data_IF_052758973998
#
_entry.id   IF_052758973998
#
_cell.length_a   1.000
_cell.length_b   1.000
_cell.length_c   1.000
_cell.angle_alpha   90.00
_cell.angle_beta   90.00
_cell.angle_gamma   90.00
#
_symmetry.space_group_name_H-M   'P 1'
#
loop_
_entity.id
_entity.type
_entity.pdbx_description
1 polymer ?
#
# COMPACT_ATOMS: atom_id res chain seq x y z
N UNK A 1 11.88 0.10 -33.14
CA UNK A 1 11.10 -0.69 -32.08
C UNK A 1 10.02 1.11 -31.95
N UNK A 2 8.59 1.41 -32.21
CA UNK A 2 7.48 2.20 -32.28
C UNK A 2 7.58 2.50 -30.98
N UNK A 3 8.31 4.03 -30.47
CA UNK A 3 7.73 4.00 -28.95
C UNK A 3 5.54 4.04 -29.32
N UNK A 4 5.29 2.86 -28.00
CA UNK A 4 4.03 3.54 -27.80
C UNK A 4 4.21 4.59 -26.41
N UNK A 5 3.31 5.17 -27.01
CA UNK A 5 3.24 6.31 -25.12
C UNK A 5 2.80 6.02 -24.21
N UNK A 6 2.77 4.61 -23.60
CA UNK A 6 2.70 3.94 -22.54
C UNK A 6 3.32 3.69 -21.25
N UNK A 7 4.61 4.11 -21.34
CA UNK A 7 5.66 4.26 -20.43
C UNK A 7 5.91 6.02 -20.38
N UNK A 8 6.16 6.50 -18.71
CA UNK A 8 6.80 7.57 -18.47
C UNK A 8 8.31 7.43 -17.64
N UNK A 9 9.34 7.58 -17.63
CA UNK A 9 10.64 7.40 -16.58
C UNK A 9 10.91 8.78 -16.27
N UNK A 10 10.96 8.66 -14.60
CA UNK A 10 10.68 9.85 -14.00
C UNK A 10 12.33 9.56 -13.33
N UNK A 11 13.21 10.24 -13.15
CA UNK A 11 14.34 10.16 -12.39
C UNK A 11 14.59 10.40 -11.19
N UNK A 12 14.93 9.69 -10.23
CA UNK A 12 15.89 10.26 -9.17
C UNK A 12 14.27 10.32 -7.95
N UNK A 13 13.33 11.02 -8.67
CA UNK A 13 12.23 11.03 -7.12
C UNK A 13 11.30 11.81 -8.00
N UNK A 14 9.82 11.41 -7.20
CA UNK A 14 8.56 11.30 -7.81
C UNK A 14 7.27 11.72 -7.18
N UNK A 15 6.37 12.35 -7.43
CA UNK A 15 5.53 12.63 -6.18
C UNK A 15 4.68 11.08 -6.20
N UNK A 16 5.39 10.39 -5.02
CA UNK A 16 4.40 9.07 -5.26
C UNK A 16 3.00 8.79 -4.54
N UNK A 17 2.91 9.82 -3.51
CA UNK A 17 1.80 9.94 -2.77
C UNK A 17 0.56 10.53 -3.92
N UNK A 18 0.89 12.12 -4.27
CA UNK A 18 -0.09 12.20 -5.62
C UNK A 18 -0.08 11.13 -7.08
N UNK A 19 0.78 10.71 -7.27
CA UNK A 19 0.49 9.56 -8.11
C UNK A 19 -0.32 8.66 -7.85
N UNK A 20 -0.30 7.73 -6.34
CA UNK A 20 -1.19 7.37 -5.94
C UNK A 20 -2.94 7.44 -5.47
N UNK A 21 -2.65 8.51 -5.49
CA UNK A 21 -3.89 9.38 -4.90
C UNK A 21 -5.05 9.34 -6.48
N UNK A 22 -3.65 9.11 -7.65
CA UNK A 22 -4.55 9.44 -9.33
C UNK A 22 -5.62 8.27 -9.62
N UNK A 23 -6.77 8.73 -10.00
CA UNK A 23 -7.45 7.62 -10.35
C UNK A 23 -7.05 6.68 -11.02
N UNK A 24 -6.24 6.82 -12.75
CA UNK A 24 -5.86 5.85 -13.30
C UNK A 24 -4.85 4.92 -12.46
N UNK A 25 -4.44 5.00 -11.44
CA UNK A 25 -3.77 4.13 -10.90
C UNK A 25 -4.27 2.94 -10.58
N UNK A 26 -3.67 1.73 -11.01
CA UNK A 26 -4.20 0.62 -10.79
C UNK A 26 -3.70 -0.36 -9.81
N UNK A 27 -2.15 -0.03 -9.75
CA UNK A 27 -1.55 -0.73 -8.77
C UNK A 27 0.05 -0.57 -8.32
N UNK A 28 0.75 -0.74 -7.33
CA UNK A 28 2.17 0.15 -6.97
C UNK A 28 2.28 -1.22 -6.89
N UNK A 29 3.96 -1.21 -7.52
CA UNK A 29 5.31 -2.11 -7.21
C UNK A 29 5.71 -1.16 -6.66
N UNK A 30 6.01 -2.15 -5.16
CA UNK A 30 6.92 -1.51 -4.25
C UNK A 30 7.61 -2.36 -3.60
N UNK A 31 8.82 -1.70 -2.64
CA UNK A 31 9.83 -2.63 -1.87
C UNK A 31 9.33 -2.87 -0.48
N UNK A 32 7.84 -2.75 -0.60
CA UNK A 32 7.25 -3.10 0.98
C UNK A 32 7.72 -2.30 1.95
N UNK A 33 8.29 -0.64 2.11
CA UNK A 33 8.48 -0.35 3.18
C UNK A 33 6.90 0.03 3.72
N UNK A 34 7.07 0.39 4.86
CA UNK A 34 5.85 0.61 5.77
C UNK A 34 5.01 1.84 5.34
N UNK A 35 5.90 2.76 5.09
CA UNK A 35 5.58 4.43 4.29
C UNK A 35 4.51 3.72 3.30
N UNK A 36 5.31 3.50 2.51
CA UNK A 36 4.89 3.03 1.08
C UNK A 36 3.60 2.34 0.54
N UNK A 37 3.35 1.36 1.71
CA UNK A 37 1.77 0.38 1.98
C UNK A 37 1.26 1.41 2.70
N UNK A 38 1.30 1.63 3.67
CA UNK A 38 0.59 3.28 4.24
C UNK A 38 -0.45 4.21 3.00
N UNK A 39 0.70 4.50 2.34
CA UNK A 39 0.35 6.00 1.46
C UNK A 39 -0.46 4.44 0.05
N UNK A 40 -0.21 3.57 0.09
CA UNK A 40 -0.55 2.97 -1.19
C UNK A 40 -2.35 2.27 -0.72
N UNK A 41 -2.77 1.76 0.46
CA UNK A 41 -3.54 1.62 0.69
C UNK A 41 -4.50 2.20 1.58
N UNK A 42 -4.18 3.65 1.88
CA UNK A 42 -5.00 5.36 1.94
C UNK A 42 -5.54 5.22 1.03
N UNK A 43 -5.26 5.46 -0.41
CA UNK A 43 -5.48 5.44 -1.52
C UNK A 43 -6.72 3.83 -2.26
N UNK A 44 -6.41 2.96 -1.78
CA UNK A 44 -6.99 1.47 -1.73
C UNK A 44 -6.25 1.23 -3.38
N UNK A 45 -5.04 0.99 -3.46
CA UNK A 45 -4.07 0.68 -4.48
C UNK A 45 -3.63 -0.61 -4.25
N UNK A 46 -3.69 -1.60 -4.71
CA UNK A 46 -3.06 -2.82 -4.47
C UNK A 46 -1.44 -3.20 -4.45
N UNK A 47 -0.72 -3.64 -3.95
CA UNK A 47 0.80 -3.86 -4.00
C UNK A 47 1.18 -5.23 -5.00
N UNK A 48 1.89 -4.78 -5.94
CA UNK A 48 3.09 -6.03 -6.22
C UNK A 48 4.21 -5.65 -4.91
N UNK A 49 4.72 -6.77 -4.89
CA UNK A 49 5.44 -6.81 -3.38
C UNK A 49 6.79 -7.41 -4.01
N UNK A 50 8.19 -6.25 -4.10
CA UNK A 50 9.71 -6.67 -4.06
C UNK A 50 10.58 -5.90 -2.88
N UNK A 51 9.96 -6.94 -2.02
CA UNK A 51 10.99 -7.01 -0.52
C UNK A 51 12.39 -7.02 -0.77
N UNK A 52 13.11 -5.81 -0.83
CA UNK A 52 14.68 -6.11 -0.88
C UNK A 52 15.69 -6.56 0.43
N UNK A 53 15.01 -5.37 1.88
CA UNK A 53 15.75 -5.57 2.84
C UNK A 53 15.08 -4.98 4.62
N UNK A 54 15.88 -5.39 5.03
CA UNK A 54 14.95 -5.15 6.68
C UNK A 54 13.33 -6.10 6.99
N UNK A 55 12.44 -5.36 7.36
CA UNK A 55 11.54 -5.96 7.66
C UNK A 55 10.93 -6.26 6.37
N UNK A 56 11.09 -5.86 5.06
CA UNK A 56 10.17 -5.39 3.82
C UNK A 56 9.35 -7.28 3.73
N UNK A 57 9.89 -7.79 3.89
CA UNK A 57 9.80 -9.25 3.64
C UNK A 57 8.29 -9.74 4.43
N UNK A 58 8.30 -9.14 5.98
CA UNK A 58 7.64 -9.78 6.18
C UNK A 58 6.38 -8.74 6.41
N UNK A 59 6.00 -7.36 6.13
CA UNK A 59 5.48 -6.69 5.62
C UNK A 59 4.55 -7.44 4.52
N UNK A 60 5.64 -7.89 3.07
CA UNK A 60 5.16 -8.56 2.40
C UNK A 60 4.68 -9.24 2.30
N UNK A 61 4.60 -10.39 3.41
CA UNK A 61 3.53 -11.40 3.89
C UNK A 61 2.75 -11.39 4.31
N UNK A 62 2.70 -10.42 5.05
CA UNK A 62 1.37 -9.98 5.65
C UNK A 62 0.47 -8.66 4.59
N UNK A 63 0.25 -8.07 3.72
CA UNK A 63 -0.02 -7.99 2.18
C UNK A 63 -0.47 -9.04 1.67
N UNK A 64 -0.23 -10.52 1.27
CA UNK A 64 -0.41 -11.19 0.68
C UNK A 64 -1.25 -12.22 1.26
N UNK A 65 -0.95 -12.27 2.90
CA UNK A 65 -1.78 -13.61 3.57
C UNK A 65 -2.46 -13.04 4.19
N UNK A 66 -2.81 -11.98 5.02
CA UNK A 66 -3.45 -12.06 5.98
C UNK A 66 -4.20 -10.53 5.27
N UNK A 67 -3.83 -9.88 4.55
CA UNK A 67 -4.93 -8.65 4.25
C UNK A 67 -5.66 -9.29 2.91
N UNK A 68 -4.87 -9.99 2.34
CA UNK A 68 -5.20 -10.44 0.75
C UNK A 68 -5.04 -9.15 -0.41
N UNK A 69 -4.21 -8.43 -0.02
CA UNK A 69 -4.28 -6.80 -1.14
C UNK A 69 -3.06 -7.02 -1.60
N UNK A 70 -2.11 -7.40 -1.91
CA UNK A 70 -0.60 -8.23 -2.57
C UNK A 70 -0.66 -9.43 -2.95
N UNK A 71 0.25 -9.30 -3.77
CA UNK A 71 1.27 -10.29 -4.89
C UNK A 71 2.84 -9.76 -4.58
N UNK A 72 3.73 -10.97 -4.37
CA UNK A 72 5.43 -10.95 -4.50
C UNK A 72 5.85 -11.16 -5.77
N UNK A 73 6.82 -10.49 -6.61
CA UNK A 73 7.04 -10.91 -7.58
C UNK A 73 8.87 -11.31 -7.09
N UNK A 74 9.53 -11.02 -6.65
CA UNK A 74 10.53 -11.46 -6.07
C UNK A 74 11.00 -10.76 -4.58
N UNK A 75 12.39 -11.68 -4.18
CA UNK A 75 12.51 -11.11 -3.09
C UNK A 75 14.09 -10.91 -3.18
N UNK A 76 14.35 -9.89 -1.91
CA UNK A 76 15.94 -9.47 -2.32
C UNK A 76 16.29 -9.34 -3.35
N UNK A 77 17.65 -9.19 -3.73
CA UNK A 77 18.93 -8.71 -4.77
C UNK A 77 18.83 -10.15 -5.79
N UNK A 78 18.05 -10.51 -5.52
CA UNK A 78 17.42 -11.90 -6.44
C UNK A 78 17.50 -11.60 -7.94
N UNK A 79 17.61 -11.90 -8.85
CA UNK A 79 17.21 -11.25 -10.19
C UNK A 79 16.87 -12.35 -11.13
N UNK A 80 16.18 -13.89 -10.36
CA UNK A 80 15.75 -15.04 -11.34
C UNK A 80 14.29 -14.54 -11.55
N UNK A 81 13.95 -13.33 -12.03
CA UNK A 81 12.55 -12.94 -12.90
C UNK A 81 13.09 -12.85 -14.09
N UNK A 82 12.43 -13.34 -14.90
CA UNK A 82 12.64 -13.24 -16.45
C UNK A 82 10.79 -11.96 -16.84
N UNK A 83 11.36 -11.78 -17.84
CA UNK A 83 10.40 -10.74 -18.46
C UNK A 83 9.28 -11.34 -18.44
N UNK A 84 8.81 -12.77 -19.22
CA UNK A 84 7.68 -13.39 -18.76
C UNK A 84 6.97 -13.49 -17.50
N UNK A 85 8.21 -13.83 -16.47
CA UNK A 85 7.73 -13.59 -14.98
C UNK A 85 6.71 -11.98 -14.68
N UNK A 86 7.52 -11.10 -14.78
CA UNK A 86 7.06 -10.07 -15.08
C UNK A 86 5.63 -9.72 -15.89
N UNK A 87 5.67 -10.15 -16.95
CA UNK A 87 4.35 -9.82 -17.70
C UNK A 87 3.23 -9.87 -17.45
N UNK A 88 3.67 -11.72 -16.53
CA UNK A 88 1.96 -12.65 -16.14
C UNK A 88 1.85 -12.06 -15.16
N UNK A 89 2.64 -10.99 -14.13
CA UNK A 89 2.00 -10.73 -12.92
C UNK A 89 1.65 -9.49 -13.16
N UNK A 90 2.06 -8.67 -13.89
CA UNK A 90 1.55 -7.36 -14.45
C UNK A 90 0.21 -7.39 -14.98
N UNK A 91 -0.06 -8.31 -16.08
CA UNK A 91 -1.30 -8.58 -16.65
C UNK A 91 -2.50 -9.23 -15.74
N UNK A 92 -2.06 -9.91 -14.72
CA UNK A 92 -2.92 -10.90 -13.60
C UNK A 92 -3.33 -9.34 -13.27
N UNK A 93 -2.73 -8.91 -12.22
CA UNK A 93 -3.40 -6.97 -11.48
C UNK A 93 -3.74 -6.40 -12.41
N UNK A 94 -3.31 -6.15 -13.23
CA UNK A 94 -3.74 -4.80 -14.19
C UNK A 94 -5.13 -5.49 -14.98
N UNK A 95 -5.57 -7.07 -14.88
CA UNK A 95 -6.69 -7.52 -15.21
C UNK A 95 -8.10 -6.35 -14.44
N UNK A 96 -8.80 -6.18 -15.34
CA UNK A 96 -10.17 -5.51 -15.02
C UNK A 96 -11.39 -6.40 -14.98
N UNK A 97 -11.18 -7.56 -15.17
CA UNK A 97 -12.49 -8.59 -15.30
C UNK A 97 -12.20 -9.68 -13.93
N UNK A 98 -13.17 -10.45 -13.63
CA UNK A 98 -13.28 -10.97 -12.09
C UNK A 98 -11.94 -11.68 -11.66
N UNK A 99 -11.12 -11.88 -10.89
CA UNK A 99 -9.96 -12.61 -10.47
C UNK A 99 -9.03 -11.56 -9.46
N UNK A 100 -8.15 -12.22 -9.74
CA UNK A 100 -7.02 -11.89 -8.15
C UNK A 100 -6.84 -10.95 -8.22
N UNK A 101 -6.28 -9.78 -9.40
CA UNK A 101 -6.07 -8.26 -9.47
C UNK A 101 -7.64 -7.41 -8.93
N UNK A 102 -8.34 -7.88 -9.54
CA UNK A 102 -10.23 -7.23 -8.88
C UNK A 102 -10.15 -7.54 -7.67
N UNK A 103 -10.18 -8.90 -6.63
CA UNK A 103 -10.07 -9.09 -5.46
C UNK A 103 -9.23 -8.27 -4.52
N UNK A 104 -7.94 -8.22 -5.06
CA UNK A 104 -6.92 -7.22 -4.28
C UNK A 104 -7.76 -6.05 -4.11
N UNK A 105 -8.09 -5.01 -5.58
CA UNK A 105 -8.43 -4.00 -5.57
C UNK A 105 -9.68 -3.58 -4.54
N UNK A 106 -10.78 -4.75 -4.85
CA UNK A 106 -11.78 -4.79 -3.72
C UNK A 106 -11.55 -4.71 -2.02
N UNK A 107 -10.16 -5.65 -1.63
CA UNK A 107 -9.93 -5.46 -0.41
C UNK A 107 -8.87 -4.36 -0.15
N UNK A 108 -8.06 -3.71 -0.78
CA UNK A 108 -7.61 -2.58 -0.63
C UNK A 108 -8.29 -1.26 -0.55
N UNK A 109 -9.31 -0.97 -1.60
CA UNK A 109 -10.65 0.24 -1.21
C UNK A 109 -11.18 -0.24 0.44
N UNK A 110 -11.27 -1.03 0.93
CA UNK A 110 -12.17 -1.88 2.02
C UNK A 110 -11.05 -1.27 2.92
N UNK A 111 -9.79 -1.62 2.98
CA UNK A 111 -8.71 -1.57 3.87
C UNK A 111 -8.35 0.56 3.93
N UNK A 112 -8.27 1.14 2.76
CA UNK A 112 -7.76 2.17 2.62
C UNK A 112 -9.52 3.26 3.29
N UNK A 113 -11.05 2.54 3.38
CA UNK A 113 -11.94 3.26 3.73
C UNK A 113 -11.83 3.13 5.33
N UNK A 114 -11.84 1.93 6.00
CA UNK A 114 -11.24 1.68 7.19
C UNK A 114 -9.80 2.51 8.03
N UNK A 115 -8.69 3.18 6.83
CA UNK A 115 -8.00 3.68 7.34
C UNK A 115 -8.68 5.16 7.83
N UNK A 116 -9.31 5.78 6.21
CA UNK A 116 -9.66 7.24 6.68
C UNK A 116 -10.92 7.45 8.04
N UNK A 117 -11.29 6.10 7.75
CA UNK A 117 -12.75 6.34 9.26
C UNK A 117 -11.80 6.27 10.48
N UNK A 118 -10.43 5.57 10.32
CA UNK A 118 -9.66 5.84 11.60
C UNK A 118 -9.38 6.53 12.26
N UNK A 119 -8.60 7.65 11.23
CA UNK A 119 -8.05 9.05 11.59
C UNK A 119 -9.12 10.15 11.61
N UNK A 120 -10.37 9.81 11.48
CA UNK A 120 -11.08 11.46 10.89
C UNK A 120 -11.66 11.32 12.50
N UNK A 121 -12.29 12.67 12.71
CA UNK A 121 -13.39 12.73 13.88
C UNK A 121 -14.26 13.80 12.89
N UNK A 122 -15.21 13.43 13.30
CA UNK A 122 -17.00 14.74 13.01
C UNK A 122 -17.66 14.82 14.11
N UNK A 123 -18.68 15.53 14.08
CA UNK A 123 -19.53 15.18 15.11
C UNK A 123 -20.59 13.93 15.33
N UNK A 124 -20.02 13.25 17.07
CA UNK A 124 -20.61 11.96 17.05
C UNK A 124 -19.95 10.93 16.71
N UNK A 125 -18.87 11.01 15.91
CA UNK A 125 -17.87 9.88 15.32
C UNK A 125 -15.92 10.23 15.58
N UNK A 126 -16.04 9.39 16.34
CA UNK A 126 -14.04 9.86 16.62
C UNK A 126 -13.35 8.06 16.55
N UNK A 127 -12.37 8.39 15.55
CA UNK A 127 -11.89 7.38 14.84
C UNK A 127 -10.90 6.91 15.79
N UNK A 128 -10.91 5.57 15.58
CA UNK A 128 -10.04 4.58 16.71
C UNK A 128 -8.36 5.16 16.59
N UNK A 129 -7.92 5.71 16.11
CA UNK A 129 -6.24 6.19 15.82
C UNK A 129 -6.52 7.18 16.58
N UNK A 130 -7.37 8.58 16.67
CA UNK A 130 -7.15 9.35 17.24
C UNK A 130 -8.02 9.34 18.47
N UNK A 131 -8.86 8.21 19.05
CA UNK A 131 -9.10 7.84 20.31
C UNK A 131 -7.51 7.51 21.02
N UNK A 132 -6.84 6.55 20.30
CA UNK A 132 -5.82 5.95 21.12
C UNK A 132 -4.66 6.88 21.18
N UNK A 133 -4.55 8.16 20.24
CA UNK A 133 -3.78 9.19 20.59
C UNK A 133 -4.16 10.20 21.71
N UNK A 134 -5.54 10.19 21.80
CA UNK A 134 -6.23 11.35 23.28
C UNK A 134 -5.66 10.54 24.01
N UNK A 135 -6.09 9.12 24.33
CA UNK A 135 -5.67 8.32 25.68
C UNK A 135 -3.89 8.55 25.98
N UNK A 136 -3.60 8.33 25.24
CA UNK A 136 -2.09 8.41 25.04
C UNK A 136 -1.75 9.77 25.68
N UNK A 137 -2.21 11.00 24.77
CA UNK A 137 -2.00 12.55 25.41
C UNK A 137 -2.24 12.39 26.89
N UNK A 138 -3.63 12.02 27.28
CA UNK A 138 -3.79 12.07 28.34
C UNK A 138 -3.37 11.39 29.55
N UNK A 139 -3.22 9.89 29.31
CA UNK A 139 -2.04 9.35 30.16
C UNK A 139 -0.58 10.07 30.58
N UNK A 140 0.49 10.74 29.52
CA UNK A 140 1.17 11.84 29.62
C UNK A 140 1.61 12.84 30.05
N UNK A 141 0.16 13.67 30.00
CA UNK A 141 -0.38 14.65 30.85
C UNK A 141 -0.71 14.53 32.23
N UNK A 142 -1.17 13.54 32.83
CA UNK A 142 -1.66 12.90 33.74
C UNK A 142 -0.72 12.59 34.87
N UNK A 143 0.79 12.12 33.95
CA UNK A 143 2.01 11.80 34.91
C UNK A 143 2.72 12.76 35.54
N UNK A 144 3.13 14.59 34.65
CA UNK A 144 3.21 15.09 34.80
C UNK A 144 2.41 16.33 36.11
N UNK A 145 1.16 16.11 36.66
CA UNK A 145 0.41 16.81 36.69
C UNK A 145 0.90 15.82 38.93
N UNK A 146 1.46 14.74 38.73
CA UNK A 146 1.70 14.30 39.95
C UNK A 146 3.37 14.12 40.46
N UNK A 147 4.05 15.18 39.88
CA UNK A 147 5.46 15.53 40.17
C UNK A 147 5.55 17.13 40.58
#
# INVERSE_FOLDING_TARGET
MARTNQGLLVHKWAPQLDILSHKSIAAFLSHCGWNSIIESLSQGVPIIGWPIAAEQGYNSKMLIEDMGVGVEICRGLQRNLDKEDVKNIVTMVLDNQEGKGQEMKKKALEIGKLMRDSVKEDEGFKGSSIKAMDDFISAVLSKKAKS
#
